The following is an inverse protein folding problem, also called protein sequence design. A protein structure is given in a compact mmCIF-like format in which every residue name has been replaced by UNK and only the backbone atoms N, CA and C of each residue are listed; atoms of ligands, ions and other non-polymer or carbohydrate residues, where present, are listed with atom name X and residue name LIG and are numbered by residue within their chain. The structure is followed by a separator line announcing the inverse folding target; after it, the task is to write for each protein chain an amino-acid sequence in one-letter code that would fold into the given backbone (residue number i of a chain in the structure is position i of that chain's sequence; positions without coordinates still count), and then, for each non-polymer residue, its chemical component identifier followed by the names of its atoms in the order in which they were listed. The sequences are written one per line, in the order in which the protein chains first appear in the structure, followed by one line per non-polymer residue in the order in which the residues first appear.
data_IF_830375101797
#
_entry.id   IF_830375101797
#
_cell.length_a   1.000
_cell.length_b   1.000
_cell.length_c   1.000
_cell.angle_alpha   90.00
_cell.angle_beta   90.00
_cell.angle_gamma   90.00
#
_symmetry.space_group_name_H-M   'P 1'
#
loop_
_entity.id
_entity.type
_entity.pdbx_description
1 polymer ?
#
# COMPACT_ATOMS: atom_id res chain seq x y z
N UNK A 1 8.86 5.89 -16.45
CA UNK A 1 7.40 7.00 -16.12
C UNK A 1 7.83 6.49 -14.60
N UNK A 2 7.10 7.75 -13.76
CA UNK A 2 7.18 7.52 -12.49
C UNK A 2 6.18 6.89 -11.99
N UNK A 3 5.81 5.69 -10.90
CA UNK A 3 4.25 5.24 -10.75
C UNK A 3 3.90 6.12 -9.58
N UNK A 4 2.55 6.15 -9.02
CA UNK A 4 2.57 6.86 -8.13
C UNK A 4 1.36 5.60 -6.99
N UNK A 5 2.45 6.02 -5.88
CA UNK A 5 1.07 5.38 -4.84
C UNK A 5 0.33 6.15 -4.26
N UNK A 6 -0.99 5.35 -4.03
CA UNK A 6 -1.76 6.43 -3.12
C UNK A 6 -2.69 5.27 -2.13
N UNK A 7 -2.72 6.16 -0.81
CA UNK A 7 -3.47 5.73 0.45
C UNK A 7 -5.00 6.31 0.39
N UNK A 8 -5.75 5.40 0.27
CA UNK A 8 -7.14 6.06 0.07
C UNK A 8 -8.12 5.35 1.82
N UNK A 9 -8.47 5.95 2.59
CA UNK A 9 -9.26 5.80 3.51
C UNK A 9 -10.70 5.42 2.92
N UNK A 10 -11.41 4.50 2.85
CA UNK A 10 -12.65 4.45 2.72
C UNK A 10 -13.84 3.46 3.74
N UNK A 11 -15.17 3.71 3.60
CA UNK A 11 -15.76 2.83 4.43
C UNK A 11 -15.53 1.57 4.07
N UNK A 12 -15.60 0.66 5.11
CA UNK A 12 -15.16 -0.52 4.41
C UNK A 12 -16.31 -1.82 3.88
N UNK A 13 -17.80 -0.75 4.27
CA UNK A 13 -19.06 -1.35 3.38
C UNK A 13 -18.60 -0.75 2.17
N UNK A 14 -18.32 0.02 1.64
CA UNK A 14 -18.50 0.52 0.34
C UNK A 14 -17.49 -0.17 -0.45
N UNK A 15 -16.58 -1.37 -0.41
CA UNK A 15 -15.90 -1.93 -0.90
C UNK A 15 -16.00 -2.95 -2.30
N UNK A 16 -18.02 -3.20 -2.10
CA UNK A 16 -18.68 -4.18 -2.98
C UNK A 16 -18.85 -2.77 -4.01
N UNK A 17 -18.74 -1.68 -4.09
CA UNK A 17 -19.30 -0.89 -4.82
C UNK A 17 -18.01 0.00 -5.28
N UNK A 18 -17.08 -0.39 -4.54
CA UNK A 18 -15.21 0.44 -5.35
C UNK A 18 -15.13 -1.14 -6.39
N UNK A 19 -15.34 -2.17 -5.98
CA UNK A 19 -15.18 -3.76 -7.00
C UNK A 19 -16.17 -3.31 -8.48
N UNK A 20 -17.43 -2.51 -8.03
CA UNK A 20 -18.19 -2.57 -9.41
C UNK A 20 -18.05 -1.00 -9.91
N UNK A 21 -16.97 -0.23 -9.44
CA UNK A 21 -16.21 0.99 -10.38
C UNK A 21 -14.99 0.68 -10.94
N UNK A 22 -13.94 -0.82 -10.63
CA UNK A 22 -13.55 -1.13 -10.95
C UNK A 22 -13.52 -2.00 -12.12
N UNK A 23 -14.88 -2.59 -12.74
CA UNK A 23 -15.08 -3.35 -13.29
C UNK A 23 -16.06 -2.36 -14.65
N UNK A 24 -16.00 -1.30 -14.38
CA UNK A 24 -16.40 -0.16 -15.38
C UNK A 24 -16.04 -0.26 -16.68
N UNK A 25 -16.53 -0.34 -17.72
CA UNK A 25 -16.36 0.56 -19.28
C UNK A 25 -15.46 1.67 -18.91
N UNK A 26 -15.37 2.85 -17.90
CA UNK A 26 -14.77 3.70 -17.65
C UNK A 26 -13.21 3.05 -17.16
N UNK A 27 -12.05 3.08 -17.45
CA UNK A 27 -10.81 3.12 -16.86
C UNK A 27 -10.37 4.18 -15.81
N UNK A 28 -11.60 5.18 -15.97
CA UNK A 28 -11.06 6.18 -15.01
C UNK A 28 -11.94 6.08 -13.80
N UNK A 29 -12.89 5.57 -14.09
CA UNK A 29 -14.46 5.25 -12.52
C UNK A 29 -13.75 4.29 -11.74
N UNK A 30 -12.65 3.87 -11.36
CA UNK A 30 -12.39 3.70 -9.85
C UNK A 30 -11.54 4.42 -9.24
N UNK A 31 -10.58 5.28 -10.19
CA UNK A 31 -9.99 6.59 -9.44
C UNK A 31 -11.35 7.97 -8.76
N UNK A 32 -11.82 7.93 -9.75
CA UNK A 32 -13.18 9.05 -9.72
C UNK A 32 -13.81 8.36 -8.66
N UNK A 33 -13.85 7.24 -8.33
CA UNK A 33 -14.71 6.92 -6.87
C UNK A 33 -13.58 6.86 -5.97
N UNK A 34 -13.15 6.31 -5.64
CA UNK A 34 -11.65 6.57 -4.25
C UNK A 34 -11.31 8.22 -4.40
N UNK A 35 -11.63 8.80 -5.18
CA UNK A 35 -11.73 10.14 -5.02
C UNK A 35 -12.45 11.00 -4.42
N UNK A 36 -14.12 10.41 -5.13
CA UNK A 36 -15.47 10.81 -4.36
C UNK A 36 -15.69 10.18 -2.95
N UNK A 37 -15.53 9.55 -2.78
CA UNK A 37 -15.83 8.55 -1.66
C UNK A 37 -14.85 8.43 -0.71
N UNK A 38 -13.12 8.27 -0.63
CA UNK A 38 -12.34 8.36 0.04
C UNK A 38 -11.77 9.45 0.20
N UNK A 39 -10.79 9.47 0.99
CA UNK A 39 -9.71 10.54 1.89
C UNK A 39 -8.49 10.01 1.74
N UNK A 40 -8.13 10.75 1.06
CA UNK A 40 -6.15 10.40 1.40
C UNK A 40 -5.62 10.53 2.91
N UNK A 41 -5.01 9.84 3.19
CA UNK A 41 -4.53 9.95 4.33
C UNK A 41 -2.84 9.46 4.68
N UNK A 42 -2.39 9.08 3.64
CA UNK A 42 -0.60 9.59 3.67
C UNK A 42 -0.40 10.18 2.22
N UNK A 43 0.87 10.44 2.32
CA UNK A 43 1.05 10.88 1.57
C UNK A 43 2.81 9.98 1.22
N UNK A 44 3.14 9.62 -0.44
CA UNK A 44 4.65 9.16 -0.67
C UNK A 44 5.07 9.86 -1.88
N UNK A 45 5.84 10.41 -1.55
CA UNK A 45 6.97 11.32 -2.99
C UNK A 45 7.25 10.65 -3.90
N UNK A 46 7.87 9.34 -3.43
CA UNK A 46 8.91 8.14 -4.36
C UNK A 46 7.76 7.77 -5.32
N UNK A 47 8.79 6.91 -6.49
CA UNK A 47 8.16 6.06 -7.19
C UNK A 47 7.77 5.07 -6.27
N UNK A 48 6.38 5.06 -6.31
CA UNK A 48 5.37 3.48 -6.65
C UNK A 48 5.97 2.24 -6.36
N UNK A 49 6.69 2.51 -7.29
CA UNK A 49 7.27 0.82 -7.41
C UNK A 49 8.42 0.30 -6.44
N UNK A 50 8.83 1.46 -6.11
CA UNK A 50 9.29 0.84 -4.51
C UNK A 50 8.13 0.51 -3.22
N UNK A 51 7.31 0.20 -3.01
CA UNK A 51 6.85 -0.50 -2.77
C UNK A 51 6.40 -1.82 -3.41
N UNK A 52 6.39 -1.82 -4.35
CA UNK A 52 6.13 -3.35 -4.45
C UNK A 52 7.70 -4.16 -4.29
N UNK A 53 9.19 -3.93 -4.00
CA UNK A 53 10.25 -4.16 -3.46
C UNK A 53 9.92 -4.39 -1.48
N UNK A 54 9.28 -3.18 -0.75
CA UNK A 54 9.29 -3.15 0.34
C UNK A 54 8.26 -4.09 0.77
N UNK A 55 7.04 -4.68 0.39
CA UNK A 55 5.94 -5.67 0.82
C UNK A 55 6.84 -6.50 1.25
N UNK A 56 7.61 -7.00 -0.11
CA UNK A 56 8.65 -8.28 0.22
C UNK A 56 9.61 -8.48 1.07
N UNK A 57 10.19 -7.01 1.74
CA UNK A 57 11.61 -6.95 2.58
C UNK A 57 10.79 -6.89 3.82
N UNK A 58 9.61 -6.24 3.96
CA UNK A 58 8.42 -6.50 5.03
C UNK A 58 8.16 -7.65 5.87
N UNK A 59 7.84 -8.46 4.71
CA UNK A 59 7.40 -9.79 4.93
C UNK A 59 8.50 -10.94 5.51
N UNK A 60 9.85 -10.92 4.33
CA UNK A 60 10.80 -11.92 4.52
C UNK A 60 12.10 -11.32 5.98
N UNK A 61 11.89 -10.39 6.10
CA UNK A 61 13.05 -9.44 6.93
C UNK A 61 12.48 -9.14 8.37
N UNK A 62 10.92 -9.34 8.30
CA UNK A 62 10.31 -8.33 9.58
C UNK A 62 9.77 -8.90 9.61
N UNK A 63 8.30 -10.41 9.27
CA UNK A 63 7.16 -10.88 9.67
C UNK A 63 6.45 -10.02 9.53
N UNK A 64 6.56 -9.22 8.21
CA UNK A 64 5.22 -8.11 8.25
C UNK A 64 4.66 -8.08 7.35
N UNK A 65 3.50 -9.00 6.78
CA UNK A 65 2.97 -9.24 6.02
C UNK A 65 1.47 -8.55 5.74
N UNK A 66 1.29 -7.28 4.69
CA UNK A 66 0.31 -6.31 4.97
C UNK A 66 -0.62 -7.24 3.07
N UNK A 67 -0.03 -8.01 2.75
CA UNK A 67 -1.01 -8.67 1.46
C UNK A 67 -1.74 -9.84 1.59
N UNK A 68 -2.40 -9.49 2.64
CA UNK A 68 -3.27 -10.97 2.85
C UNK A 68 -4.76 -10.61 3.24
N UNK A 69 -5.27 -9.46 3.46
CA UNK A 69 -6.15 -9.01 3.83
C UNK A 69 -7.36 -8.46 2.60
N UNK A 70 -8.57 -9.12 3.32
CA UNK A 70 -9.83 -8.90 1.78
C UNK A 70 -9.50 -9.37 0.07
N UNK A 71 -8.59 -10.42 0.29
CA UNK A 71 -8.16 -11.07 -0.91
C UNK A 71 -9.03 -11.54 -1.99
N UNK A 72 -10.42 -11.59 -1.58
CA UNK A 72 -11.05 -11.41 -2.94
C UNK A 72 -11.44 -10.32 -3.41
N UNK A 73 -11.83 -9.11 -2.96
CA UNK A 73 -11.95 -8.09 -3.37
C UNK A 73 -10.58 -7.65 -3.98
N UNK A 74 -9.69 -8.08 -3.29
CA UNK A 74 -8.40 -7.67 -3.81
C UNK A 74 -8.16 -8.32 -5.70
N UNK A 75 -8.38 -9.57 -5.44
CA UNK A 75 -8.33 -10.30 -6.33
C UNK A 75 -9.39 -9.73 -7.66
N UNK A 76 -10.83 -9.53 -7.20
CA UNK A 76 -11.00 -8.81 -8.21
C UNK A 76 -10.79 -7.17 -8.74
N UNK A 77 -10.08 -6.78 -7.83
CA UNK A 77 -9.94 -5.20 -8.53
C UNK A 77 -8.73 -5.78 -9.44
N UNK A 78 -7.90 -6.71 -8.83
CA UNK A 78 -6.76 -6.48 -9.78
C UNK A 78 -6.38 -7.16 -10.93
N UNK A 79 -7.94 -7.98 -11.16
CA UNK A 79 -7.96 -8.47 -12.48
C UNK A 79 -8.65 -7.61 -13.41
N UNK A 80 -9.58 -6.15 -12.37
CA UNK A 80 -9.74 -5.33 -13.49
C UNK A 80 -8.72 -4.40 -13.58
N UNK A 81 -8.25 -4.10 -13.45
CA UNK A 81 -7.16 -3.10 -13.33
C UNK A 81 -5.97 -3.10 -14.22
N UNK A 82 -5.65 -4.84 -14.08
CA UNK A 82 -4.37 -5.31 -15.00
C UNK A 82 -3.32 -4.87 -15.05
N UNK A 83 -2.91 -3.77 -14.57
CA UNK A 83 -1.24 -2.93 -14.30
C UNK A 83 -1.16 -2.43 -13.20
N UNK A 84 -2.19 -2.34 -12.15
CA UNK A 84 -2.15 -1.55 -10.90
C UNK A 84 -1.96 -2.68 -10.09
N UNK A 85 -1.21 -2.22 -8.68
CA UNK A 85 -0.75 -3.28 -7.68
C UNK A 85 -1.88 -2.33 -6.48
N UNK A 86 -2.83 -3.48 -6.14
CA UNK A 86 -3.74 -2.93 -5.18
C UNK A 86 -3.87 -4.12 -4.26
N UNK A 87 -3.42 -3.60 -2.65
CA UNK A 87 -3.92 -4.25 -1.25
C UNK A 87 -4.76 -3.60 -0.24
N UNK A 88 -4.97 -4.06 0.43
CA UNK A 88 -6.39 -3.60 1.41
C UNK A 88 -5.83 -3.57 2.98
N UNK A 89 -5.34 -2.70 3.88
CA UNK A 89 -4.70 -2.15 4.79
C UNK A 89 -6.32 -2.91 5.70
N UNK A 90 -6.31 -2.76 6.90
CA UNK A 90 -7.35 -3.08 7.60
C UNK A 90 -7.14 -3.55 9.28
N UNK A 91 -8.39 -3.21 10.33
CA UNK A 91 -8.01 -3.16 11.69
C UNK A 91 -7.73 -4.82 12.18
N UNK A 92 -7.22 -5.98 11.51
CA UNK A 92 -6.52 -7.30 11.76
C UNK A 92 -5.57 -6.82 11.46
N UNK A 93 -4.57 -5.78 10.23
CA UNK A 93 -3.23 -5.51 10.20
C UNK A 93 -2.72 -4.52 10.96
N UNK A 94 -3.68 -3.70 11.21
CA UNK A 94 -3.44 -2.30 12.49
C UNK A 94 -2.90 -3.16 13.71
N UNK A 95 -3.77 -4.32 14.05
CA UNK A 95 -3.75 -4.73 15.30
C UNK A 95 -2.68 -5.72 15.48
N UNK A 96 -2.08 -6.07 14.29
CA UNK A 96 -0.70 -7.35 14.08
C UNK A 96 0.15 -6.69 14.09
N UNK A 97 0.22 -5.63 12.97
CA UNK A 97 1.84 -4.81 12.84
C UNK A 97 1.85 -3.49 13.23
N UNK A 98 1.21 -2.85 13.60
CA UNK A 98 0.98 -1.36 13.75
C UNK A 98 2.43 -0.88 14.89
N UNK A 99 2.46 -1.69 15.81
CA UNK A 99 3.64 -1.56 16.89
C UNK A 99 5.37 -1.97 15.84
N UNK A 100 5.14 -3.06 15.25
CA UNK A 100 6.42 -2.83 14.41
C UNK A 100 6.44 -2.62 13.33
N UNK A 101 5.67 -1.90 12.61
CA UNK A 101 5.87 -0.98 11.42
C UNK A 101 5.98 0.21 12.05
N UNK A 102 6.53 0.37 13.36
CA UNK A 102 6.44 2.01 13.96
C UNK A 102 8.34 2.39 13.17
N UNK A 103 8.32 3.47 12.42
CA UNK A 103 9.18 3.60 11.71
C UNK A 103 10.66 3.90 12.57
N UNK A 104 10.71 3.70 14.13
CA UNK A 104 11.77 4.02 14.88
C UNK A 104 12.48 2.48 14.59
N UNK A 105 11.68 1.35 14.45
CA UNK A 105 12.22 0.15 14.49
C UNK A 105 13.26 -0.29 13.32
N UNK A 106 12.86 0.54 12.31
CA UNK A 106 13.94 0.49 11.32
C UNK A 106 15.52 1.48 11.44
N UNK A 107 16.03 0.87 10.32
CA UNK A 107 17.65 1.54 9.93
C UNK A 107 17.62 2.02 8.42
N UNK A 108 17.58 3.25 8.14
CA UNK A 108 18.14 3.53 7.07
C UNK A 108 19.08 2.48 5.78
N UNK A 109 20.42 2.37 6.78
CA UNK A 109 20.79 1.54 6.04
C UNK A 109 20.73 0.13 5.87
N UNK A 110 19.64 -0.67 6.52
CA UNK A 110 19.90 -1.79 6.54
C UNK A 110 18.54 -1.84 5.58
N UNK A 111 17.47 -1.25 5.48
CA UNK A 111 16.79 -1.02 4.63
C UNK A 111 17.25 -0.50 3.28
N UNK A 112 18.55 0.21 2.82
CA UNK A 112 18.99 0.47 1.63
C UNK A 112 19.60 -0.93 1.36
N UNK A 113 20.49 -1.22 2.29
CA UNK A 113 20.73 -3.09 1.78
C UNK A 113 19.71 -3.82 1.42
N UNK A 114 18.82 -3.71 1.88
CA UNK A 114 17.33 -5.07 1.69
C UNK A 114 17.06 -4.46 0.79
N UNK A 115 16.88 -3.59 -0.27
CA UNK A 115 16.17 -2.84 -1.16
C UNK A 115 17.93 -3.32 -2.30
N UNK A 116 18.71 -3.07 -1.89
CA UNK A 116 19.95 -3.44 -3.22
C UNK A 116 20.04 -4.84 -3.16
N UNK A 117 19.48 -5.84 -2.23
CA UNK A 117 19.99 -7.17 -2.15
C UNK A 117 18.70 -7.37 -3.04
N UNK A 118 18.10 -6.80 -2.47
CA UNK A 118 16.37 -7.12 -3.90
C UNK A 118 16.02 -6.99 -5.32
N UNK A 119 16.86 -5.88 -5.38
CA UNK A 119 16.74 -5.06 -6.71
C UNK A 119 18.18 -5.23 -7.48
N UNK A 120 19.03 -6.15 -6.79
CA UNK A 120 20.66 -6.16 -7.73
C UNK A 120 21.12 -4.58 -8.17
N UNK A 121 20.77 -3.89 -7.94
CA UNK A 121 21.27 -2.28 -7.89
C UNK A 121 21.63 -1.29 -6.65
N UNK A 122 22.39 -0.48 -6.83
CA UNK A 122 22.67 0.02 -6.02
C UNK A 122 22.66 1.88 -6.14
N UNK A 123 21.33 2.37 -5.17
CA UNK A 123 20.69 3.35 -5.26
C UNK A 123 20.79 4.02 -3.53
N UNK A 124 21.42 5.28 -4.45
CA UNK A 124 21.76 6.25 -3.06
C UNK A 124 20.61 6.34 -1.93
N UNK A 125 19.40 6.82 -2.70
CA UNK A 125 18.26 6.98 -1.96
C UNK A 125 17.21 5.90 -1.51
N UNK A 126 17.74 4.77 -1.75
CA UNK A 126 17.20 3.38 -1.05
C UNK A 126 16.45 3.13 0.33
N UNK A 127 17.76 3.70 0.70
CA UNK A 127 16.91 3.61 2.57
C UNK A 127 16.30 4.92 3.02
N UNK A 128 15.93 6.04 2.07
CA UNK A 128 14.91 7.00 2.46
C UNK A 128 13.67 6.86 1.44
N UNK A 129 13.58 6.12 0.44
CA UNK A 129 12.37 5.88 -0.29
C UNK A 129 11.77 4.29 0.55
N UNK A 130 12.41 3.75 0.95
CA UNK A 130 12.09 2.56 1.90
C UNK A 130 11.31 3.17 3.34
N UNK A 131 12.53 4.01 3.40
CA UNK A 131 11.55 4.47 5.21
C UNK A 131 10.40 5.58 5.01
N UNK A 132 10.33 6.46 3.88
CA UNK A 132 9.20 7.13 3.77
C UNK A 132 7.98 6.03 3.50
N UNK A 133 8.11 5.13 2.75
CA UNK A 133 7.51 3.93 2.06
C UNK A 133 6.95 3.64 3.48
N UNK A 134 7.50 3.24 4.43
CA UNK A 134 7.11 2.72 5.98
C UNK A 134 6.30 3.69 6.61
N UNK A 135 6.13 4.73 6.90
CA UNK A 135 5.89 5.94 7.80
C UNK A 135 4.77 5.99 6.65
N UNK A 136 4.51 6.01 5.63
CA UNK A 136 3.53 6.43 4.42
C UNK A 136 2.42 4.88 4.93
N UNK A 137 2.98 3.59 4.86
CA UNK A 137 2.46 2.39 5.30
C UNK A 137 1.41 2.44 6.94
N UNK A 138 2.74 3.19 7.71
CA UNK A 138 2.11 3.33 9.30
C UNK A 138 1.18 4.05 9.41
N UNK A 139 1.43 5.60 8.67
CA UNK A 139 0.28 6.35 8.61
C UNK A 139 -1.27 5.87 8.54
N UNK A 140 -1.34 5.06 6.96
CA UNK A 140 -2.72 4.68 6.73
C UNK A 140 -3.06 3.83 7.89
N UNK A 141 -1.92 2.79 7.89
CA UNK A 141 -2.73 1.99 9.53
C UNK A 141 -3.34 2.58 10.99
N UNK A 142 -2.76 3.80 10.93
CA UNK A 142 -3.57 4.77 11.85
C UNK A 142 -5.05 4.95 11.61
N UNK A 143 -5.51 4.73 10.69
CA UNK A 143 -6.54 5.63 10.04
C UNK A 143 -7.33 4.64 9.72
N UNK A 144 -7.13 2.75 9.87
CA UNK A 144 -7.87 1.80 9.68
C UNK A 144 -8.44 1.83 11.19
N UNK A 145 -9.92 1.47 10.91
CA UNK A 145 -10.65 0.57 12.59
C UNK A 145 -12.02 -0.35 11.74
N UNK A 146 -12.71 -0.24 12.77
CA UNK A 146 -13.63 -1.77 12.49
C UNK A 146 -14.81 -1.56 11.22
N UNK A 147 -14.80 0.06 10.98
CA UNK A 147 -15.54 0.61 9.87
C UNK A 147 -14.82 1.13 8.65
N UNK A 148 -13.66 1.30 8.80
CA UNK A 148 -12.63 2.09 7.78
C UNK A 148 -11.35 1.12 7.63
N UNK A 149 -10.96 1.04 6.56
CA UNK A 149 -10.03 0.27 5.59
C UNK A 149 -9.38 1.41 4.59
N UNK A 150 -7.53 1.04 4.59
CA UNK A 150 -7.25 1.99 3.61
C UNK A 150 -7.07 1.07 2.35
N UNK A 151 -7.30 1.80 1.58
CA UNK A 151 -7.15 1.24 -0.38
C UNK A 151 -5.50 1.55 -0.67
N UNK A 152 -4.96 1.05 -1.09
CA UNK A 152 -3.45 0.85 -1.10
C UNK A 152 -3.38 1.20 -2.94
N UNK A 153 -3.25 2.06 -3.57
CA UNK A 153 -3.06 1.63 -5.46
C UNK A 153 -1.70 1.96 -5.46
N UNK A 154 -1.03 1.43 -6.51
CA UNK A 154 0.46 1.61 -7.45
C UNK A 154 0.14 1.58 -8.94
N UNK A 155 0.18 2.35 -9.76
CA UNK A 155 0.10 2.94 -10.99
C UNK A 155 -0.05 3.99 -11.50
#
# INVERSE_FOLDING_TARGET
MSVTATFTRLARADLGELVEAANDEDPAAFMAYLAANGTSVADYDWDGDTLEVLLPVLSEEYDIDLETSENEVVADIAEALEEAMVFILTAEDKAKYLEALSPENFNKKELRQAYEDFVEEDEEDAGDMMLDGIVALHTALQEVDADHVVVVTVG
#
